data_IF_233818032742
#
_entry.id   IF_233818032742
#
_cell.length_a   1.000
_cell.length_b   1.000
_cell.length_c   1.000
_cell.angle_alpha   90.00
_cell.angle_beta   90.00
_cell.angle_gamma   90.00
#
_symmetry.space_group_name_H-M   'P 1'
#
loop_
_entity.id
_entity.type
_entity.pdbx_description
1 polymer ?
#
# COMPACT_ATOMS: atom_id res chain seq x y z
N UNK A 1 2.09 -15.23 27.44
CA UNK A 1 3.11 -14.86 26.85
C UNK A 1 2.84 -15.29 25.97
N UNK A 2 2.86 -14.69 24.74
CA UNK A 2 2.98 -14.99 23.41
C UNK A 2 4.80 -14.29 22.78
N UNK A 3 5.60 -15.75 23.01
CA UNK A 3 6.84 -15.28 22.14
C UNK A 3 6.98 -14.30 21.23
N UNK A 4 8.05 -13.66 21.39
CA UNK A 4 8.68 -12.96 19.65
C UNK A 4 8.10 -13.55 18.41
N UNK A 5 7.49 -13.32 17.96
CA UNK A 5 7.20 -14.24 15.83
C UNK A 5 9.10 -13.97 15.63
N UNK A 6 9.39 -15.32 15.57
CA UNK A 6 10.49 -15.28 14.25
C UNK A 6 10.31 -14.88 13.32
N UNK A 7 10.69 -14.39 12.81
CA UNK A 7 10.66 -13.90 10.88
C UNK A 7 12.21 -14.14 10.20
N UNK A 8 11.54 -15.01 9.02
CA UNK A 8 13.00 -15.21 8.38
C UNK A 8 12.76 -14.69 7.05
N UNK A 9 13.42 -13.82 6.40
CA UNK A 9 13.86 -13.06 5.08
C UNK A 9 14.64 -13.64 4.40
N UNK A 10 14.61 -14.66 3.65
CA UNK A 10 15.70 -14.97 2.37
C UNK A 10 16.71 -13.91 1.67
N UNK A 11 15.89 -12.64 1.79
CA UNK A 11 16.24 -11.08 1.21
C UNK A 11 17.54 -10.75 1.97
N UNK A 12 17.84 -11.65 3.30
CA UNK A 12 19.20 -10.87 4.36
C UNK A 12 20.36 -11.66 3.42
N UNK A 13 20.37 -12.65 2.86
CA UNK A 13 21.52 -13.58 2.34
C UNK A 13 22.06 -12.78 1.04
N UNK A 14 21.68 -11.76 0.75
CA UNK A 14 22.42 -10.50 -0.13
C UNK A 14 22.86 -9.45 0.35
N UNK A 15 24.22 -9.46 0.69
CA UNK A 15 25.00 -8.88 0.99
C UNK A 15 25.70 -8.09 0.14
N UNK A 16 26.23 -6.46 0.77
CA UNK A 16 27.10 -5.96 -0.41
C UNK A 16 28.21 -6.48 0.01
N UNK A 17 29.68 -6.16 -1.29
CA UNK A 17 31.09 -6.57 -0.99
C UNK A 17 31.39 -6.16 0.16
N UNK A 18 32.40 -5.64 0.83
CA UNK A 18 33.52 -4.68 1.91
C UNK A 18 33.58 -4.21 1.39
N UNK A 19 32.66 -3.45 2.33
CA UNK A 19 32.78 -1.56 2.24
C UNK A 19 31.73 -0.97 1.42
N UNK A 20 30.71 -1.94 0.26
CA UNK A 20 29.64 -1.45 -0.01
C UNK A 20 28.37 -1.60 0.30
N UNK A 21 27.64 -0.54 0.07
CA UNK A 21 25.88 -0.46 0.57
C UNK A 21 25.19 -1.38 -1.01
N UNK A 22 23.66 -1.41 -0.12
CA UNK A 22 22.64 -1.64 -0.86
C UNK A 22 22.23 -0.31 -1.35
N UNK A 23 21.85 -0.18 -2.40
CA UNK A 23 20.71 1.31 -2.32
C UNK A 23 19.09 0.18 -2.95
N UNK A 24 18.06 0.77 -2.34
CA UNK A 24 17.07 -0.10 -3.35
C UNK A 24 16.07 1.78 -3.40
N UNK A 25 15.24 1.55 -4.26
CA UNK A 25 14.63 2.42 -4.79
C UNK A 25 13.50 2.12 -5.48
N UNK A 26 11.94 2.08 -5.12
CA UNK A 26 10.74 1.89 -5.28
C UNK A 26 9.81 3.06 -5.51
N UNK A 27 8.92 2.37 -6.68
CA UNK A 27 8.33 3.21 -6.87
C UNK A 27 6.80 4.05 -6.03
N UNK A 28 6.51 5.02 -5.75
CA UNK A 28 5.36 4.91 -4.87
C UNK A 28 4.17 5.50 -5.30
N UNK A 29 3.14 4.24 -5.36
CA UNK A 29 2.15 3.89 -5.71
C UNK A 29 1.97 4.18 -7.42
N UNK A 30 2.75 3.83 -7.73
CA UNK A 30 3.10 3.92 -9.58
C UNK A 30 1.56 3.19 -10.10
N UNK A 31 0.98 2.18 -9.98
CA UNK A 31 -0.33 1.74 -10.61
C UNK A 31 -1.22 3.04 -10.25
N UNK A 32 -1.61 3.34 -9.81
CA UNK A 32 -2.53 4.58 -8.68
C UNK A 32 -2.29 5.49 -9.53
N UNK A 33 -1.26 6.04 -9.74
CA UNK A 33 -0.43 7.49 -10.58
C UNK A 33 -1.01 7.03 -11.66
N UNK A 34 -0.82 5.75 -12.56
CA UNK A 34 -1.15 5.55 -13.98
C UNK A 34 -2.69 5.57 -13.73
N UNK A 35 -3.66 5.02 -12.73
CA UNK A 35 -4.83 4.53 -13.18
C UNK A 35 -5.47 6.49 -13.02
N UNK A 36 -4.57 7.42 -12.00
CA UNK A 36 -5.24 8.08 -11.64
C UNK A 36 -5.17 9.66 -13.64
N UNK A 37 -3.93 9.36 -14.00
CA UNK A 37 -3.25 10.03 -15.00
C UNK A 37 -4.35 9.31 -16.61
N UNK A 38 -4.97 8.07 -16.39
CA UNK A 38 -5.96 7.37 -17.64
C UNK A 38 -7.28 7.88 -16.52
N UNK A 39 -7.58 7.67 -16.20
CA UNK A 39 -8.82 8.23 -15.31
C UNK A 39 -9.27 9.35 -15.26
N UNK A 40 -8.74 10.73 -15.37
CA UNK A 40 -8.42 11.69 -14.90
C UNK A 40 -9.05 12.13 -13.78
N UNK A 41 -9.10 11.11 -12.95
CA UNK A 41 -9.96 11.72 -11.79
C UNK A 41 -9.77 12.44 -10.97
N UNK A 42 -10.22 13.36 -10.48
CA UNK A 42 -9.39 15.00 -10.07
C UNK A 42 -9.34 14.72 -8.52
N UNK A 43 -10.14 13.66 -7.63
CA UNK A 43 -9.97 13.52 -6.15
C UNK A 43 -8.66 12.51 -6.21
N UNK A 44 -8.90 11.72 -6.75
CA UNK A 44 -7.24 10.51 -6.99
C UNK A 44 -6.19 11.17 -7.10
N UNK A 45 -5.93 12.33 -7.95
CA UNK A 45 -5.13 13.22 -8.06
C UNK A 45 -4.53 13.44 -7.12
N UNK A 46 -5.57 14.50 -6.42
CA UNK A 46 -5.46 14.98 -5.37
C UNK A 46 -4.87 14.21 -4.35
N UNK A 47 -5.43 13.38 -3.88
CA UNK A 47 -5.13 12.66 -2.79
C UNK A 47 -3.11 11.84 -3.01
N UNK A 48 -3.08 11.72 -4.40
CA UNK A 48 -1.65 11.15 -4.37
C UNK A 48 -0.62 12.38 -4.60
N UNK A 49 -1.12 13.26 -4.53
CA UNK A 49 -0.05 14.74 -4.39
C UNK A 49 -0.19 15.15 -2.68
N UNK A 50 -1.31 15.12 -2.25
CA UNK A 50 -1.44 15.43 -0.82
C UNK A 50 -0.27 14.91 -0.10
N UNK A 51 0.24 13.52 -0.20
CA UNK A 51 0.86 12.88 0.41
C UNK A 51 0.77 12.18 1.72
N UNK A 52 -0.81 12.54 2.03
CA UNK A 52 -1.45 11.39 2.78
C UNK A 52 -1.22 9.87 2.44
N UNK A 53 -1.82 8.93 3.54
CA UNK A 53 -1.46 7.65 2.57
C UNK A 53 -2.92 6.99 2.33
N UNK A 54 -3.14 7.46 1.21
CA UNK A 54 -4.12 7.00 0.45
C UNK A 54 -4.85 5.75 0.40
N UNK A 55 -4.23 4.48 0.76
CA UNK A 55 -5.23 3.16 1.64
C UNK A 55 -5.84 3.70 2.88
N UNK A 56 -4.80 4.32 3.61
CA UNK A 56 -4.82 4.74 4.86
C UNK A 56 -7.05 5.90 5.00
N UNK A 57 -6.73 6.54 4.24
CA UNK A 57 -7.68 7.46 3.52
C UNK A 57 -9.28 6.73 3.20
N UNK A 58 -8.97 5.44 2.08
CA UNK A 58 -9.99 4.86 1.67
C UNK A 58 -10.44 3.88 2.64
N UNK A 59 -9.08 3.11 3.86
CA UNK A 59 -10.18 2.32 5.16
C UNK A 59 -10.46 2.92 6.05
N UNK A 60 -10.43 4.51 6.21
CA UNK A 60 -10.88 5.40 7.28
C UNK A 60 -12.43 5.33 6.94
N UNK A 61 -12.91 6.03 5.31
CA UNK A 61 -14.10 5.83 4.76
C UNK A 61 -14.64 5.01 4.49
N UNK A 62 -14.35 3.56 4.49
CA UNK A 62 -14.64 2.09 4.35
C UNK A 62 -15.12 1.70 5.83
N UNK A 63 -14.27 2.09 6.47
CA UNK A 63 -14.68 1.46 8.01
C UNK A 63 -15.57 2.47 9.47
N UNK A 64 -15.81 3.76 8.31
CA UNK A 64 -16.28 5.02 8.71
C UNK A 64 -15.78 5.32 10.52
N UNK A 65 -14.37 5.33 10.28
CA UNK A 65 -13.37 5.52 11.15
C UNK A 65 -12.63 6.75 11.33
N UNK A 66 -12.06 7.25 12.08
CA UNK A 66 -10.73 8.45 12.17
C UNK A 66 -9.91 7.88 10.96
N UNK A 67 -8.52 8.03 10.29
CA UNK A 67 -7.49 8.28 9.64
C UNK A 67 -6.45 7.63 10.75
N UNK A 68 -6.23 8.14 11.77
CA UNK A 68 -5.59 7.66 12.86
C UNK A 68 -5.67 6.60 13.66
N UNK A 69 -7.07 5.76 13.28
CA UNK A 69 -7.30 4.95 14.28
C UNK A 69 -7.17 4.03 13.06
N UNK A 70 -6.79 3.89 11.67
CA UNK A 70 -6.77 3.12 10.89
C UNK A 70 -5.01 2.30 11.52
N UNK A 71 -5.49 1.00 11.60
CA UNK A 71 -4.36 -0.18 11.60
C UNK A 71 -3.79 -0.68 10.34
N UNK A 72 -2.31 -1.38 10.26
CA UNK A 72 -1.52 -1.67 9.41
C UNK A 72 -2.55 -2.88 8.36
N UNK A 73 -3.59 -3.90 9.31
CA UNK A 73 -4.68 -4.55 8.71
C UNK A 73 -5.26 -4.22 8.02
N UNK A 74 -5.75 -3.11 7.99
CA UNK A 74 -7.11 -3.04 7.88
C UNK A 74 -6.87 -1.65 6.42
N UNK A 75 -5.73 -0.62 6.61
CA UNK A 75 -4.96 -0.61 5.41
C UNK A 75 -4.66 -1.32 4.29
N UNK A 76 -3.70 -2.80 4.71
CA UNK A 76 -3.65 -3.83 3.59
C UNK A 76 -4.79 -4.09 3.12
N UNK A 77 -5.94 -4.39 3.92
CA UNK A 77 -7.23 -5.09 3.13
C UNK A 77 -7.59 -4.21 2.04
N UNK A 78 -7.38 -2.68 2.32
CA UNK A 78 -8.04 -1.77 1.94
C UNK A 78 -7.12 -1.79 0.55
N UNK A 79 -5.82 -1.78 0.52
CA UNK A 79 -4.88 -1.70 -0.55
C UNK A 79 -5.44 -2.81 -1.20
N UNK A 80 -5.31 -4.07 -0.95
CA UNK A 80 -6.05 -5.50 -1.78
C UNK A 80 -7.41 -5.43 -2.56
N UNK A 81 -7.97 -4.77 -1.30
CA UNK A 81 -9.79 -4.26 -2.39
C UNK A 81 -9.49 -3.25 -3.43
N UNK A 82 -8.71 -2.32 -3.40
CA UNK A 82 -8.44 -1.48 -4.70
C UNK A 82 -8.08 -1.80 -5.86
N UNK A 83 -6.94 -2.56 -5.74
CA UNK A 83 -6.35 -3.16 -7.01
C UNK A 83 -7.05 -4.13 -7.26
N UNK A 84 -7.37 -5.26 -6.57
CA UNK A 84 -8.80 -5.96 -6.76
C UNK A 84 -9.92 -5.38 -7.94
N UNK A 85 -10.60 -4.21 -7.12
CA UNK A 85 -11.24 -3.70 -8.09
C UNK A 85 -10.79 -3.55 -9.40
N UNK A 86 -9.86 -2.55 -9.76
CA UNK A 86 -8.91 -2.32 -10.71
C UNK A 86 -8.41 -3.05 -11.81
N UNK A 87 -8.64 -4.21 -11.19
CA UNK A 87 -7.89 -5.11 -12.10
C UNK A 87 -9.05 -6.27 -12.75
N UNK A 88 -10.24 -5.87 -11.76
CA UNK A 88 -11.85 -6.39 -12.41
C UNK A 88 -11.98 -7.50 -11.66
N UNK A 89 -11.73 -7.81 -10.34
CA UNK A 89 -12.12 -8.58 -9.60
C UNK A 89 -13.53 -8.64 -9.16
N UNK A 90 -14.50 -9.49 -9.72
CA UNK A 90 -15.85 -9.65 -9.80
C UNK A 90 -16.28 -9.27 -8.12
N UNK A 91 -17.57 -9.08 -7.72
CA UNK A 91 -17.88 -9.04 -6.32
C UNK A 91 -18.43 -10.05 -5.30
N UNK A 92 -18.11 -11.27 -5.86
CA UNK A 92 -18.15 -12.43 -5.10
C UNK A 92 -16.62 -12.78 -4.14
N UNK A 93 -15.47 -12.53 -4.99
CA UNK A 93 -14.17 -12.59 -5.14
C UNK A 93 -13.61 -11.63 -4.29
N UNK A 94 -13.84 -10.47 -3.78
CA UNK A 94 -13.84 -8.89 -3.57
C UNK A 94 -14.09 -9.08 -1.95
#
# INVERSE_FOLDING_TARGET
ERGIPFSVSMRHAFVPFPGGLILAADYSQLELRILAHLSCDCRLIQALNGGADVFKSIAAEWKMIDPEAVGDRTRQQAKQMCYGIIYGIGAKSL
#
